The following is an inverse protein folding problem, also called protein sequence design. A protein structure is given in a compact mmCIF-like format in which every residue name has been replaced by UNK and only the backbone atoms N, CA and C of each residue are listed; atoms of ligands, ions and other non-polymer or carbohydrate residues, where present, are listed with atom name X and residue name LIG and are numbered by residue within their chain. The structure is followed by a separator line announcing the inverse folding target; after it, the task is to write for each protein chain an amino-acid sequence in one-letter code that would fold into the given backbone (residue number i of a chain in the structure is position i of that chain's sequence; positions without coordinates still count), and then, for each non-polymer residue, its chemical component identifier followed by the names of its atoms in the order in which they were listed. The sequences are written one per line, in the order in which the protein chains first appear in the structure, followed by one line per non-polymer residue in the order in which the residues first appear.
data_IF_651047617594
#
_entry.id   IF_651047617594
#
_cell.length_a   1.000
_cell.length_b   1.000
_cell.length_c   1.000
_cell.angle_alpha   90.00
_cell.angle_beta   90.00
_cell.angle_gamma   90.00
#
_symmetry.space_group_name_H-M   'P 1'
#
loop_
_entity.id
_entity.type
_entity.pdbx_description
1 polymer ?
#
# COMPACT_ATOMS: atom_id res chain seq x y z
N UNK A 1 -37.35 19.58 -37.15
CA UNK A 1 -36.27 18.95 -37.35
C UNK A 1 -35.38 18.71 -36.45
N UNK A 2 -34.86 18.34 -35.37
CA UNK A 2 -33.30 18.53 -35.05
C UNK A 2 -32.69 17.38 -35.90
N UNK A 3 -31.81 17.40 -36.40
CA UNK A 3 -30.88 16.19 -36.69
C UNK A 3 -29.64 16.41 -35.87
N UNK A 4 -29.97 15.30 -34.85
CA UNK A 4 -28.77 14.65 -33.75
C UNK A 4 -28.09 14.14 -34.59
N UNK A 5 -26.84 14.66 -34.75
CA UNK A 5 -25.46 14.48 -35.29
C UNK A 5 -25.15 12.84 -35.25
N UNK A 6 -25.50 11.59 -35.60
CA UNK A 6 -25.07 10.62 -35.61
C UNK A 6 -23.33 10.50 -35.00
N UNK A 7 -22.76 11.05 -34.87
CA UNK A 7 -21.40 11.31 -34.66
C UNK A 7 -21.47 12.10 -32.75
N UNK A 8 -22.32 12.34 -32.33
CA UNK A 8 -22.78 12.63 -30.81
C UNK A 8 -22.88 11.46 -30.55
N UNK A 9 -23.82 10.62 -30.71
CA UNK A 9 -24.50 9.52 -30.65
C UNK A 9 -23.39 8.18 -30.21
N UNK A 10 -21.90 8.20 -30.61
CA UNK A 10 -20.87 7.50 -31.26
C UNK A 10 -19.94 7.82 -29.74
N UNK A 11 -19.98 9.00 -29.19
CA UNK A 11 -18.95 9.75 -28.28
C UNK A 11 -19.28 9.01 -26.51
N UNK A 12 -20.88 9.09 -26.86
CA UNK A 12 -21.83 8.94 -25.64
C UNK A 12 -21.60 7.45 -25.38
N UNK A 13 -21.61 6.46 -26.63
CA UNK A 13 -21.15 5.10 -26.41
C UNK A 13 -19.98 4.35 -25.76
N UNK A 14 -19.06 5.15 -25.72
CA UNK A 14 -17.50 4.65 -25.34
C UNK A 14 -17.31 4.58 -23.65
N UNK A 15 -17.93 5.74 -23.35
CA UNK A 15 -17.79 5.91 -21.75
C UNK A 15 -18.02 4.70 -21.07
N UNK A 16 -18.69 3.07 -21.08
CA UNK A 16 -19.33 2.31 -20.34
C UNK A 16 -17.78 1.35 -20.25
N UNK A 17 -17.05 1.38 -20.61
CA UNK A 17 -15.90 0.67 -20.45
C UNK A 17 -14.68 0.90 -19.76
N UNK A 18 -15.32 2.32 -18.82
CA UNK A 18 -13.96 1.98 -17.81
C UNK A 18 -13.56 0.48 -17.06
N UNK A 19 -12.74 0.10 -17.72
CA UNK A 19 -12.30 -0.92 -17.00
C UNK A 19 -11.81 -0.37 -15.64
N UNK A 20 -12.23 -0.67 -14.26
CA UNK A 20 -11.65 -0.92 -13.25
C UNK A 20 -10.74 -1.44 -13.47
N UNK A 21 -9.42 -1.11 -13.40
CA UNK A 21 -8.26 -1.77 -12.94
C UNK A 21 -8.07 -2.07 -11.86
N UNK A 22 -8.61 -2.77 -11.24
CA UNK A 22 -8.66 -3.55 -10.02
C UNK A 22 -6.97 -3.86 -9.66
N UNK A 23 -6.62 -2.45 -9.01
CA UNK A 23 -4.91 -2.94 -8.26
C UNK A 23 -4.81 -4.23 -7.66
N UNK A 24 -3.99 -5.28 -8.16
CA UNK A 24 -3.67 -6.36 -7.78
C UNK A 24 -3.76 -5.83 -6.08
N UNK A 25 -4.78 -6.83 -5.74
CA UNK A 25 -5.46 -6.59 -3.92
C UNK A 25 -4.30 -7.78 -3.48
N UNK A 26 -3.31 -7.25 -2.80
CA UNK A 26 -1.98 -8.04 -2.06
C UNK A 26 -3.18 -8.20 -0.49
N UNK A 27 -2.79 -9.17 0.06
CA UNK A 27 -3.62 -9.24 1.38
C UNK A 27 -2.90 -8.42 2.47
N UNK A 28 -3.32 -7.65 3.21
CA UNK A 28 -2.81 -6.98 4.20
C UNK A 28 -2.45 -7.62 5.26
N UNK A 29 -1.59 -7.37 5.68
CA UNK A 29 -0.72 -8.12 6.75
C UNK A 29 -1.14 -7.49 8.21
N UNK A 30 -0.60 -6.25 8.09
CA UNK A 30 -0.69 -5.19 9.11
C UNK A 30 -1.21 -3.38 8.55
N UNK A 31 -1.14 -2.75 9.52
CA UNK A 31 -1.77 -1.50 9.64
C UNK A 31 -1.48 -0.51 10.45
N UNK A 32 -0.35 0.21 10.51
CA UNK A 32 0.48 0.86 11.70
C UNK A 32 -0.33 2.43 11.30
N UNK A 33 -1.18 2.85 12.68
CA UNK A 33 -1.50 4.00 12.78
C UNK A 33 -0.56 4.74 13.39
N UNK A 34 0.19 5.33 12.80
CA UNK A 34 0.86 6.49 13.60
C UNK A 34 0.50 7.96 13.55
N UNK A 35 1.27 8.92 14.60
CA UNK A 35 0.65 10.25 14.72
C UNK A 35 0.20 11.09 13.70
N UNK A 36 1.20 11.22 12.60
CA UNK A 36 1.06 11.92 11.37
C UNK A 36 1.14 11.05 10.03
N UNK A 37 1.10 9.72 10.06
CA UNK A 37 0.96 8.93 8.84
C UNK A 37 0.32 7.01 9.18
N UNK A 38 0.30 6.48 7.92
CA UNK A 38 -0.17 5.75 8.85
C UNK A 38 0.19 4.92 6.96
N UNK A 39 1.08 3.54 7.98
CA UNK A 39 1.21 2.43 7.00
C UNK A 39 1.08 1.26 6.68
N UNK A 40 0.38 0.36 5.85
CA UNK A 40 -0.23 -0.60 5.32
C UNK A 40 0.78 -1.54 4.66
N UNK A 41 0.90 -2.67 5.71
CA UNK A 41 2.13 -3.49 5.34
C UNK A 41 1.24 -4.63 4.64
N UNK A 42 1.66 -5.30 3.19
CA UNK A 42 0.92 -6.09 2.33
C UNK A 42 1.97 -7.13 1.93
N UNK A 43 1.75 -8.10 1.44
CA UNK A 43 2.17 -9.31 0.74
C UNK A 43 2.17 -9.98 -0.43
N UNK A 44 3.25 -9.70 -0.71
CA UNK A 44 3.09 -10.22 -2.90
C UNK A 44 4.06 -11.57 -2.42
N UNK A 45 4.12 -11.80 -3.57
CA UNK A 45 4.94 -13.64 -4.26
C UNK A 45 6.31 -13.06 -4.07
N UNK A 46 6.68 -11.98 -4.00
CA UNK A 46 8.51 -11.22 -3.59
C UNK A 46 8.79 -10.85 -2.10
N UNK A 47 7.39 -11.17 -1.11
CA UNK A 47 7.96 -10.61 0.25
C UNK A 47 6.94 -9.28 1.19
N UNK A 48 7.37 -8.37 1.65
CA UNK A 48 6.61 -7.89 2.30
C UNK A 48 6.64 -6.15 0.85
N UNK A 49 5.47 -5.44 1.12
CA UNK A 49 4.81 -4.24 -0.13
C UNK A 49 4.63 -3.44 1.48
N UNK A 50 5.21 -2.18 1.15
CA UNK A 50 4.59 -1.20 2.39
C UNK A 50 4.04 0.24 1.24
N UNK A 51 2.74 0.25 1.68
CA UNK A 51 2.47 2.01 1.65
C UNK A 51 2.30 3.04 2.80
N UNK A 52 2.71 4.14 2.40
CA UNK A 52 2.49 5.51 2.97
C UNK A 52 1.50 6.08 3.08
N UNK A 53 0.70 6.39 3.72
CA UNK A 53 -0.57 7.70 3.38
C UNK A 53 -0.36 8.30 4.45
N UNK A 54 -0.86 9.42 4.29
CA UNK A 54 -0.84 10.69 5.49
C UNK A 54 -2.53 9.90 6.57
N UNK A 55 -2.20 10.84 7.22
CA UNK A 55 -4.10 10.32 8.17
C UNK A 55 -5.30 10.28 7.67
N UNK A 56 -5.52 10.77 6.77
CA UNK A 56 -6.79 11.30 6.27
C UNK A 56 -6.81 10.45 4.96
N UNK A 57 -5.39 9.44 4.69
CA UNK A 57 -5.92 8.86 4.06
C UNK A 57 -4.84 8.89 2.62
N UNK A 58 -4.67 9.87 2.21
CA UNK A 58 -3.93 10.33 0.80
C UNK A 58 -2.95 9.36 0.65
N UNK A 59 -2.24 8.93 -0.32
CA UNK A 59 -0.99 7.84 -0.14
C UNK A 59 -0.22 8.61 -1.14
N UNK A 60 0.87 8.68 -0.42
CA UNK A 60 2.30 9.61 -0.78
C UNK A 60 2.87 8.17 -1.51
N UNK A 61 3.03 6.98 -1.05
CA UNK A 61 3.70 6.11 -1.80
C UNK A 61 3.00 4.58 -1.56
N UNK A 62 3.19 3.86 -2.78
CA UNK A 62 2.33 2.25 -2.77
C UNK A 62 3.29 1.31 -3.02
N UNK A 63 2.99 0.31 -2.83
CA UNK A 63 4.16 -1.00 -3.17
C UNK A 63 5.91 -0.52 -2.90
N UNK A 64 6.36 0.14 -2.16
CA UNK A 64 7.21 0.61 -1.79
C UNK A 64 8.10 -1.52 -1.44
N UNK A 65 9.36 -1.58 -1.43
CA UNK A 65 9.99 -2.28 -1.19
C UNK A 65 10.85 -2.05 0.33
N UNK A 66 11.31 -3.11 0.68
CA UNK A 66 11.95 -2.37 2.14
C UNK A 66 13.48 -1.35 2.19
N UNK A 67 13.82 -1.85 1.27
CA UNK A 67 15.35 -0.54 0.62
C UNK A 67 14.68 0.35 0.15
N UNK A 68 13.25 0.59 -0.06
CA UNK A 68 12.75 2.04 -0.86
C UNK A 68 11.97 2.78 0.32
N UNK A 69 11.43 1.82 1.13
CA UNK A 69 11.00 2.16 2.38
C UNK A 69 12.15 3.13 3.06
N UNK A 70 13.45 2.24 3.59
CA UNK A 70 14.38 2.73 4.42
C UNK A 70 15.22 3.98 3.80
N UNK A 71 15.20 4.16 2.62
CA UNK A 71 15.80 5.16 1.62
C UNK A 71 15.04 6.22 1.40
N UNK A 72 13.58 6.42 1.36
CA UNK A 72 12.48 7.36 1.36
C UNK A 72 12.07 7.92 2.81
N UNK A 73 11.81 7.04 3.72
CA UNK A 73 11.00 7.20 4.81
C UNK A 73 12.04 6.38 5.93
N UNK A 74 13.25 6.92 6.58
CA UNK A 74 14.13 6.49 7.50
C UNK A 74 13.37 5.50 8.83
N UNK A 75 12.61 7.36 9.15
CA UNK A 75 11.81 7.64 10.82
C UNK A 75 10.66 6.40 10.41
N UNK A 76 9.88 6.07 9.43
CA UNK A 76 8.78 4.97 9.19
C UNK A 76 9.86 3.42 9.62
N UNK A 77 11.03 3.47 9.13
CA UNK A 77 11.44 2.13 9.02
C UNK A 77 11.78 2.09 10.28
N UNK A 78 12.70 2.48 11.05
CA UNK A 78 13.13 2.13 11.83
C UNK A 78 11.76 2.31 13.26
N UNK A 79 11.13 2.45 13.22
CA UNK A 79 9.43 2.38 13.94
C UNK A 79 8.86 0.92 13.19
N UNK A 80 8.52 0.77 11.82
CA UNK A 80 7.78 -0.52 11.45
C UNK A 80 8.86 -1.96 11.46
N UNK A 81 10.20 -1.91 11.34
CA UNK A 81 10.98 -2.71 11.39
C UNK A 81 10.97 -3.97 12.51
N UNK A 82 11.08 -3.55 14.03
CA UNK A 82 10.42 -4.47 15.38
C UNK A 82 9.37 -5.11 15.08
N UNK A 83 8.11 -5.02 14.29
CA UNK A 83 7.13 -4.93 14.36
C UNK A 83 6.53 -6.11 13.20
N UNK A 84 8.00 -6.62 12.52
CA UNK A 84 8.08 -7.67 11.15
C UNK A 84 8.73 -9.12 12.13
N UNK A 85 8.09 -9.87 11.99
CA UNK A 85 8.54 -11.15 12.38
C UNK A 85 9.55 -11.48 11.42
N UNK A 86 10.54 -11.98 11.32
CA UNK A 86 11.60 -12.34 10.28
C UNK A 86 11.99 -13.65 10.71
N UNK A 87 12.24 -14.87 9.95
CA UNK A 87 12.82 -16.18 10.02
C UNK A 87 14.22 -16.09 9.64
N UNK A 88 14.91 -14.95 9.92
CA UNK A 88 16.16 -14.85 10.39
C UNK A 88 16.16 -15.03 11.85
N UNK A 89 17.02 -16.32 12.55
CA UNK A 89 17.16 -16.39 13.36
C UNK A 89 17.81 -15.53 13.96
N UNK A 90 17.34 -14.36 15.23
CA UNK A 90 17.98 -13.46 16.01
C UNK A 90 18.43 -14.22 17.00
N UNK A 91 20.06 -14.38 17.09
CA UNK A 91 21.04 -14.95 17.96
C UNK A 91 20.20 -14.14 19.81
N UNK A 92 19.50 -13.19 19.46
CA UNK A 92 19.33 -12.56 20.16
C UNK A 92 17.84 -13.10 21.04
N UNK A 93 17.55 -14.03 21.41
CA UNK A 93 16.96 -14.67 22.38
C UNK A 93 16.57 -13.56 23.57
N UNK A 94 15.19 -12.47 23.27
CA UNK A 94 14.98 -12.09 24.36
C UNK A 94 14.10 -12.52 25.10
N UNK A 95 14.41 -12.80 26.27
CA UNK A 95 13.59 -13.77 27.20
C UNK A 95 12.73 -12.72 27.86
N UNK A 96 11.66 -13.43 27.22
CA UNK A 96 10.01 -13.44 27.50
C UNK A 96 9.91 -13.06 29.14
N UNK A 97 10.85 -11.80 29.77
CA UNK A 97 10.48 -11.77 31.33
C UNK A 97 9.61 -11.29 31.26
N UNK A 98 7.94 -12.26 31.00
CA UNK A 98 6.72 -12.30 31.74
C UNK A 98 6.34 -11.03 32.92
N UNK A 99 5.28 -11.05 33.30
CA UNK A 99 5.26 -10.52 33.98
C UNK A 99 3.47 -10.88 34.72
#
# INVERSE_FOLDING_TARGET
MAQVSVATLLLLGFSLFATATRAQEHPTITRLVMRDRTITVTSDSNGLLYSVSTKDGTVLNANLREEQLQAKYPDVYENVRPAIASDKVTDSVIPWAGM
#
